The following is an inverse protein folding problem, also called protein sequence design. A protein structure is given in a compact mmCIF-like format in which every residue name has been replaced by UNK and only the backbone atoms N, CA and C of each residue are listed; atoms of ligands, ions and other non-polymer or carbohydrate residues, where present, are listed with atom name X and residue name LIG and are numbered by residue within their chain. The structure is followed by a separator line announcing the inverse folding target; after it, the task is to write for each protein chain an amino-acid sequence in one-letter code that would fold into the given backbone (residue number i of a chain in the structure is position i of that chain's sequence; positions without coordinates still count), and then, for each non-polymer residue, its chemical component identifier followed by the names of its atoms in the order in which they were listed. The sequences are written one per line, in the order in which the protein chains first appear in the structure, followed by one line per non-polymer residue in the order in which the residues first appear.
data_IF_331532646177
#
_entry.id   IF_331532646177
#
_cell.length_a   1.000
_cell.length_b   1.000
_cell.length_c   1.000
_cell.angle_alpha   90.00
_cell.angle_beta   90.00
_cell.angle_gamma   90.00
#
_symmetry.space_group_name_H-M   'P 1'
#
loop_
_entity.id
_entity.type
_entity.pdbx_description
1 polymer ?
#
# COMPACT_ATOMS: atom_id res chain seq x y z
N UNK A 1 -17.48 53.46 8.84
CA UNK A 1 -17.36 52.71 7.66
C UNK A 1 -16.11 51.91 7.19
N UNK A 2 -15.17 52.72 6.89
CA UNK A 2 -13.69 52.07 6.34
C UNK A 2 -13.37 51.52 6.66
N UNK A 3 -12.86 51.38 8.65
CA UNK A 3 -12.73 50.30 9.27
C UNK A 3 -12.97 49.18 9.55
N UNK A 4 -14.47 48.89 8.63
CA UNK A 4 -15.19 47.79 8.99
C UNK A 4 -14.83 47.03 7.98
N UNK A 5 -14.56 48.15 6.59
CA UNK A 5 -14.21 46.99 5.34
C UNK A 5 -12.94 46.45 5.75
N UNK A 6 -12.03 46.99 6.19
CA UNK A 6 -10.56 45.90 5.98
C UNK A 6 -10.86 45.09 6.71
N UNK A 7 -11.19 45.20 8.02
CA UNK A 7 -11.62 43.86 8.80
C UNK A 7 -12.12 42.86 8.06
N UNK A 8 -13.46 42.81 7.36
CA UNK A 8 -13.33 41.95 6.59
C UNK A 8 -12.70 41.63 5.25
N UNK A 9 -11.45 42.22 5.05
CA UNK A 9 -10.33 41.45 3.69
C UNK A 9 -9.60 40.76 4.89
N UNK A 10 -9.26 41.46 5.80
CA UNK A 10 -8.28 40.54 6.76
C UNK A 10 -9.04 39.16 7.13
N UNK A 11 -10.42 39.24 7.52
CA UNK A 11 -11.10 37.43 7.77
C UNK A 11 -11.27 36.75 6.74
N UNK A 12 -10.96 37.41 5.57
CA UNK A 12 -11.49 36.58 3.86
C UNK A 12 -10.10 35.68 4.38
N UNK A 13 -8.84 36.52 4.03
CA UNK A 13 -7.61 36.10 3.92
C UNK A 13 -6.75 34.99 4.90
N UNK A 14 -7.75 34.79 6.16
CA UNK A 14 -7.29 34.26 7.32
C UNK A 14 -8.05 32.94 6.68
N UNK A 15 -9.46 32.93 6.37
CA UNK A 15 -10.21 32.21 6.02
C UNK A 15 -9.74 31.04 5.02
N UNK A 16 -9.19 32.04 4.04
CA UNK A 16 -8.26 30.90 2.80
C UNK A 16 -6.97 29.98 3.34
N UNK A 17 -6.05 30.39 4.40
CA UNK A 17 -4.87 30.07 5.19
C UNK A 17 -5.82 28.78 5.53
N UNK A 18 -6.88 28.89 6.62
CA UNK A 18 -7.39 27.73 7.44
C UNK A 18 -8.04 26.92 6.65
N UNK A 19 -8.58 26.86 5.24
CA UNK A 19 -8.45 26.04 4.27
C UNK A 19 -7.65 25.26 3.85
N UNK A 20 -6.56 25.91 3.56
CA UNK A 20 -5.46 25.05 2.55
C UNK A 20 -4.74 24.26 4.05
N UNK A 21 -4.37 24.47 5.44
CA UNK A 21 -4.46 23.86 6.65
C UNK A 21 -5.19 22.67 6.70
N UNK A 22 -6.22 22.56 6.96
CA UNK A 22 -7.93 22.16 6.91
C UNK A 22 -7.33 20.67 6.02
N UNK A 23 -6.92 21.11 3.95
CA UNK A 23 -7.04 19.93 3.09
C UNK A 23 -5.46 19.24 3.93
N UNK A 24 -4.70 19.79 4.08
CA UNK A 24 -3.38 18.74 4.14
C UNK A 24 -3.80 17.85 5.16
N UNK A 25 -4.53 18.12 6.50
CA UNK A 25 -5.00 17.13 7.57
C UNK A 25 -5.63 16.51 7.22
N UNK A 26 -6.47 16.61 6.05
CA UNK A 26 -7.76 15.75 5.93
C UNK A 26 -6.62 14.63 4.61
N UNK A 27 -5.47 15.27 4.20
CA UNK A 27 -4.92 14.07 3.51
C UNK A 27 -4.25 12.91 4.32
N UNK A 28 -3.57 13.53 4.98
CA UNK A 28 -2.79 13.01 6.48
C UNK A 28 -3.58 11.54 6.82
N UNK A 29 -5.00 12.30 7.31
CA UNK A 29 -6.08 11.08 7.57
C UNK A 29 -6.16 10.40 6.98
N UNK A 30 -6.67 10.50 5.70
CA UNK A 30 -7.07 9.57 4.32
C UNK A 30 -5.70 8.55 4.43
N UNK A 31 -4.39 8.82 4.22
CA UNK A 31 -3.72 7.93 4.25
C UNK A 31 -3.19 7.39 5.28
N UNK A 32 -3.56 7.84 6.86
CA UNK A 32 -3.23 7.04 8.38
C UNK A 32 -5.39 5.85 7.98
N UNK A 33 -5.85 6.10 7.18
CA UNK A 33 -6.99 5.82 7.86
C UNK A 33 -6.83 4.20 6.66
N UNK A 34 -6.25 4.39 5.16
CA UNK A 34 -6.34 3.61 4.33
C UNK A 34 -4.84 2.23 5.08
N UNK A 35 -3.67 3.17 5.67
CA UNK A 35 -2.98 1.89 6.54
C UNK A 35 -3.36 1.36 7.21
N UNK A 36 -4.01 1.58 8.23
CA UNK A 36 -5.23 0.70 9.15
C UNK A 36 -5.87 -0.01 8.53
N UNK A 37 -6.82 0.27 7.36
CA UNK A 37 -7.78 -0.67 6.28
C UNK A 37 -6.95 -1.44 5.87
N UNK A 38 -5.90 -1.58 5.13
CA UNK A 38 -4.75 -2.75 5.17
C UNK A 38 -4.30 -3.53 6.13
N UNK A 39 -3.78 -3.17 6.98
CA UNK A 39 -3.22 -3.65 8.37
C UNK A 39 -4.73 -4.79 8.82
N UNK A 40 -5.76 -4.23 8.72
CA UNK A 40 -6.69 -4.66 9.08
C UNK A 40 -7.58 -6.09 8.29
N UNK A 41 -7.48 -5.84 7.26
CA UNK A 41 -8.15 -6.83 5.91
C UNK A 41 -6.50 -7.55 5.85
N UNK A 42 -5.35 -7.67 6.27
CA UNK A 42 -4.47 -8.42 6.24
C UNK A 42 -4.23 -9.07 7.44
N UNK A 43 -4.49 -8.90 8.29
CA UNK A 43 -4.48 -8.98 10.11
C UNK A 43 -4.75 -10.53 10.20
N UNK A 44 -3.89 -11.70 10.64
CA UNK A 44 -4.36 -12.93 10.40
C UNK A 44 -4.10 -13.52 8.92
N UNK A 45 -3.85 -13.23 7.88
CA UNK A 45 -3.14 -14.06 6.28
C UNK A 45 -1.89 -13.74 6.71
N UNK A 46 -1.45 -15.29 6.17
CA UNK A 46 -0.12 -15.80 6.02
C UNK A 46 0.36 -15.93 4.05
N UNK A 47 1.27 -15.24 4.17
CA UNK A 47 1.96 -15.81 2.57
C UNK A 47 2.23 -17.46 2.64
N UNK A 48 1.67 -18.53 2.10
CA UNK A 48 2.19 -19.72 2.77
C UNK A 48 3.66 -19.75 1.05
N UNK A 49 4.96 -20.07 2.05
CA UNK A 49 5.52 -20.83 1.08
C UNK A 49 6.64 -22.09 1.76
N UNK A 50 7.96 -22.24 1.91
CA UNK A 50 9.00 -22.93 2.30
C UNK A 50 8.19 -22.75 3.90
N UNK A 51 8.28 -21.33 4.20
CA UNK A 51 7.39 -20.88 5.95
C UNK A 51 6.17 -20.11 5.42
N UNK A 52 5.45 -20.34 6.42
CA UNK A 52 4.48 -19.27 7.24
C UNK A 52 4.75 -17.33 6.82
N UNK A 53 4.81 -16.49 6.37
CA UNK A 53 5.12 -15.58 6.70
C UNK A 53 3.96 -14.15 6.79
N UNK A 54 3.70 -13.40 7.79
CA UNK A 54 2.46 -12.68 8.21
C UNK A 54 2.23 -11.65 7.33
N UNK A 55 1.54 -11.00 6.59
CA UNK A 55 1.18 -9.78 5.96
C UNK A 55 1.12 -8.43 6.64
N UNK A 56 1.95 -7.45 6.39
CA UNK A 56 1.92 -6.40 7.23
C UNK A 56 1.87 -5.48 6.11
N UNK A 57 1.30 -3.91 6.19
CA UNK A 57 1.33 -2.89 5.69
C UNK A 57 2.57 -2.66 5.04
N UNK A 58 2.48 -1.95 4.18
CA UNK A 58 3.99 -0.89 3.80
C UNK A 58 3.85 0.44 3.35
N UNK A 59 4.22 1.09 4.28
CA UNK A 59 4.08 2.35 3.53
C UNK A 59 5.91 3.27 3.27
N UNK A 60 5.87 3.93 2.13
CA UNK A 60 6.74 4.43 1.68
C UNK A 60 7.40 5.57 1.49
N UNK A 61 7.68 6.49 0.91
CA UNK A 61 7.93 7.66 0.60
C UNK A 61 7.01 8.30 -0.76
N UNK A 62 6.94 9.79 -1.21
CA UNK A 62 6.87 9.81 -2.04
C UNK A 62 7.70 9.56 -3.50
N UNK A 63 7.05 9.37 -4.83
CA UNK A 63 7.61 8.89 -5.49
C UNK A 63 7.33 8.93 -7.38
N UNK A 64 7.29 9.44 -8.24
CA UNK A 64 6.88 9.47 -9.37
C UNK A 64 6.54 8.21 -10.44
N UNK A 65 7.33 7.21 -9.97
CA UNK A 65 6.82 5.84 -10.38
C UNK A 65 7.09 4.31 -9.55
N UNK A 66 6.48 3.50 -9.86
CA UNK A 66 6.81 2.30 -9.55
C UNK A 66 7.79 1.56 -9.97
N UNK A 67 9.08 1.29 -9.67
CA UNK A 67 10.03 0.73 -9.98
C UNK A 67 10.76 -0.29 -9.76
N UNK A 68 11.81 -1.07 -9.81
CA UNK A 68 12.45 -1.78 -9.24
C UNK A 68 13.63 -0.86 -8.29
N UNK A 69 14.10 0.14 -9.07
CA UNK A 69 14.84 1.18 -8.52
C UNK A 69 14.59 1.80 -7.57
N UNK A 70 13.14 2.53 -7.47
CA UNK A 70 12.63 2.76 -6.10
C UNK A 70 12.30 1.98 -5.49
N UNK A 71 12.12 0.99 -5.37
CA UNK A 71 11.74 -0.19 -4.31
C UNK A 71 13.06 -0.43 -3.36
N UNK A 72 14.02 -0.82 -4.23
CA UNK A 72 15.36 -1.04 -3.61
C UNK A 72 16.05 0.27 -2.43
N UNK A 73 15.95 1.68 -3.56
CA UNK A 73 15.76 2.71 -2.93
C UNK A 73 15.56 2.98 -1.08
N UNK A 74 14.32 2.54 -1.31
CA UNK A 74 13.05 2.85 -0.24
C UNK A 74 13.25 1.98 0.81
N UNK A 75 13.55 0.48 0.63
CA UNK A 75 13.80 -0.70 1.53
C UNK A 75 15.15 -0.29 1.55
N UNK A 76 16.13 0.12 1.22
CA UNK A 76 17.58 0.58 1.58
C UNK A 76 17.78 -0.70 1.25
N UNK A 77 18.16 -1.52 0.32
CA UNK A 77 18.75 -2.80 -0.60
C UNK A 77 19.42 -1.88 -0.99
N UNK A 78 20.48 -2.60 -1.59
CA UNK A 78 21.73 -2.71 -2.80
C UNK A 78 21.42 -2.34 -3.67
N UNK A 79 21.39 -1.84 -4.67
CA UNK A 79 21.27 -1.72 -6.19
C UNK A 79 21.10 -2.77 -7.37
N UNK A 80 22.38 -3.59 -7.03
CA UNK A 80 22.72 -4.92 -7.04
C UNK A 80 21.62 -6.33 -6.68
N UNK A 81 21.02 -6.28 -5.37
CA UNK A 81 20.38 -6.89 -5.13
C UNK A 81 19.39 -7.64 -6.16
N UNK A 82 19.01 -9.04 -5.89
CA UNK A 82 18.69 -9.78 -7.22
C UNK A 82 16.91 -9.11 -6.86
N UNK A 83 16.17 -8.61 -7.49
CA UNK A 83 14.75 -7.87 -8.00
C UNK A 83 14.11 -8.54 -8.81
N UNK A 84 12.86 -9.13 -9.19
CA UNK A 84 11.98 -9.37 -9.94
C UNK A 84 10.68 -8.82 -9.65
N UNK A 85 10.28 -8.49 -10.90
CA UNK A 85 8.99 -7.52 -10.64
C UNK A 85 7.81 -8.20 -11.09
N UNK A 86 7.10 -8.76 -10.85
CA UNK A 86 5.78 -9.63 -11.24
C UNK A 86 4.39 -8.92 -11.24
N UNK A 87 3.11 -9.32 -12.06
CA UNK A 87 2.07 -8.86 -12.34
C UNK A 87 1.26 -8.61 -10.97
N UNK A 88 0.44 -7.77 -10.60
CA UNK A 88 -0.07 -7.85 -9.29
C UNK A 88 -1.96 -8.87 -9.77
N UNK A 89 -2.12 -8.62 -10.92
CA UNK A 89 -3.30 -9.75 -10.86
C UNK A 89 -2.59 -11.05 -10.84
N UNK A 90 -1.63 -11.13 -11.36
CA UNK A 90 -0.84 -12.78 -11.07
C UNK A 90 -0.86 -12.96 -10.06
N UNK A 91 -0.08 -12.07 -9.52
CA UNK A 91 0.33 -12.74 -7.78
C UNK A 91 -1.34 -13.11 -7.09
N UNK A 92 -2.34 -12.37 -7.12
CA UNK A 92 -3.18 -12.63 -6.63
C UNK A 92 -4.50 -13.53 -6.67
N UNK A 93 -4.48 -13.84 -7.96
CA UNK A 93 -5.30 -14.51 -8.55
C UNK A 93 -4.70 -16.09 -8.26
N UNK A 94 -3.68 -16.22 -7.79
CA UNK A 94 -3.42 -17.70 -7.09
C UNK A 94 -3.86 -18.18 -5.55
N UNK A 95 -3.61 -16.49 -4.97
CA UNK A 95 -4.33 -16.40 -3.70
C UNK A 95 -5.74 -16.07 -3.24
N UNK A 96 -6.47 -16.19 -4.03
CA UNK A 96 -7.84 -15.82 -4.47
C UNK A 96 -8.75 -16.99 -5.02
N UNK A 97 -7.79 -17.97 -5.79
CA UNK A 97 -8.45 -19.34 -6.33
C UNK A 97 -8.68 -20.00 -5.57
N UNK A 98 -9.80 -20.82 -5.29
CA UNK A 98 -10.04 -21.66 -4.47
C UNK A 98 -10.40 -23.29 -4.92
N UNK A 99 -9.53 -23.68 -4.72
CA UNK A 99 -9.45 -25.15 -5.02
C UNK A 99 -10.49 -26.50 -4.31
N UNK A 100 -10.98 -27.31 -4.71
CA UNK A 100 -11.42 -28.45 -4.45
C UNK A 100 -11.39 -28.95 -3.30
N UNK A 101 -10.11 -29.21 -2.97
CA UNK A 101 -9.31 -30.00 -1.77
C UNK A 101 -9.43 -28.55 -0.27
N UNK A 102 -10.08 -27.33 -0.85
CA UNK A 102 -10.16 -26.51 0.46
C UNK A 102 -11.35 -26.87 1.33
N UNK A 103 -10.91 -26.60 2.88
CA UNK A 103 -11.52 -26.51 4.26
C UNK A 103 -12.10 -25.15 4.21
N UNK A 104 -12.67 -24.89 5.09
CA UNK A 104 -13.01 -23.95 5.43
C UNK A 104 -12.48 -22.28 6.10
N UNK A 105 -11.48 -23.14 6.59
CA UNK A 105 -10.11 -22.38 7.10
C UNK A 105 -9.48 -21.67 5.54
N UNK A 106 -9.02 -22.36 4.59
CA UNK A 106 -8.86 -22.38 3.27
C UNK A 106 -9.62 -21.31 2.43
N UNK A 107 -10.86 -21.73 2.31
CA UNK A 107 -11.59 -20.89 1.62
C UNK A 107 -11.97 -19.27 2.25
N UNK A 108 -12.12 -19.21 3.90
CA UNK A 108 -11.97 -17.92 4.16
C UNK A 108 -10.99 -16.68 3.85
N UNK A 109 -9.48 -17.82 4.08
CA UNK A 109 -8.35 -16.91 3.59
C UNK A 109 -8.27 -16.69 2.49
N UNK A 110 -8.79 -17.21 1.21
CA UNK A 110 -9.25 -16.83 0.03
C UNK A 110 -10.33 -16.02 -0.52
N UNK A 111 -11.05 -15.88 0.49
CA UNK A 111 -12.28 -14.69 0.27
C UNK A 111 -11.05 -13.19 1.15
N UNK A 112 -10.65 -13.52 1.94
CA UNK A 112 -10.33 -12.11 2.54
C UNK A 112 -8.58 -11.45 1.87
N UNK A 113 -8.30 -12.73 0.96
CA UNK A 113 -7.00 -12.10 -0.29
C UNK A 113 -7.79 -11.13 -0.58
N UNK A 114 -8.78 -11.60 -1.43
CA UNK A 114 -9.85 -11.02 -2.56
C UNK A 114 -10.48 -9.71 -2.19
N UNK A 115 -10.41 -9.69 -0.50
CA UNK A 115 -11.11 -8.03 -0.17
C UNK A 115 -9.89 -7.47 -0.15
N UNK A 116 -8.58 -7.94 0.27
CA UNK A 116 -7.63 -6.85 0.59
C UNK A 116 -7.17 -6.70 -1.11
N UNK A 117 -7.17 -7.65 -1.82
CA UNK A 117 -7.11 -7.39 -3.78
C UNK A 117 -7.52 -5.99 -4.06
N UNK A 118 -9.18 -6.39 -3.52
CA UNK A 118 -9.96 -5.18 -4.01
C UNK A 118 -9.90 -3.49 -3.37
N UNK A 119 -9.00 -4.22 -2.27
CA UNK A 119 -8.66 -2.48 -1.40
C UNK A 119 -7.66 -2.19 -2.34
N UNK A 120 -6.58 -2.81 -2.02
CA UNK A 120 -5.53 -1.99 -3.10
C UNK A 120 -5.67 -1.53 -4.27
N UNK A 121 -6.44 -2.12 -5.28
CA UNK A 121 -7.29 -1.73 -6.36
C UNK A 121 -8.13 -0.67 -6.79
N UNK A 122 -8.63 -0.35 -5.17
CA UNK A 122 -9.53 0.60 -5.13
C UNK A 122 -8.81 2.07 -4.65
N UNK A 123 -7.58 1.97 -4.09
CA UNK A 123 -6.85 3.12 -3.42
C UNK A 123 -5.72 3.38 -4.02
N UNK A 124 -5.22 2.24 -4.70
CA UNK A 124 -3.77 2.45 -5.27
C UNK A 124 -3.65 2.54 -6.95
N UNK A 125 -2.86 2.91 -7.62
CA UNK A 125 -2.87 2.83 -8.89
C UNK A 125 -1.36 2.41 -8.97
N UNK A 126 -0.74 1.99 -10.53
CA UNK A 126 0.20 1.60 -10.94
C UNK A 126 1.06 0.24 -9.67
N UNK A 127 -0.25 -0.29 -9.74
CA UNK A 127 0.08 -1.35 -8.59
C UNK A 127 1.11 -2.69 -9.20
N UNK A 128 2.11 -3.07 -8.79
CA UNK A 128 3.32 -4.32 -8.96
C UNK A 128 4.06 -5.33 -8.09
N UNK A 129 4.42 -6.20 -8.01
CA UNK A 129 4.91 -7.33 -7.13
C UNK A 129 6.24 -7.35 -7.36
N UNK A 130 7.67 -6.64 -6.50
CA UNK A 130 8.67 -6.67 -6.24
C UNK A 130 8.96 -8.21 -5.62
N UNK A 131 9.77 -8.99 -5.76
CA UNK A 131 10.59 -9.97 -4.96
C UNK A 131 11.89 -9.56 -5.06
N UNK A 132 12.64 -9.67 -4.16
CA UNK A 132 13.75 -8.77 -3.39
C UNK A 132 14.57 -9.82 -2.84
N UNK A 133 15.81 -10.94 -3.78
CA UNK A 133 16.46 -11.82 -3.09
C UNK A 133 16.66 -12.92 -3.90
N UNK A 134 16.99 -14.23 -3.46
CA UNK A 134 17.44 -14.97 -4.42
C UNK A 134 16.16 -16.22 -3.35
N UNK A 135 16.60 -16.69 -2.26
CA UNK A 135 16.31 -18.01 -1.98
C UNK A 135 15.31 -17.41 -0.48
N UNK A 136 15.64 -16.72 -0.15
CA UNK A 136 14.88 -15.78 0.97
C UNK A 136 14.66 -14.06 0.80
N UNK A 137 13.25 -14.23 0.60
CA UNK A 137 12.88 -13.02 -0.54
C UNK A 137 11.68 -12.16 0.13
N UNK A 138 12.31 -10.84 0.07
CA UNK A 138 10.93 -9.56 0.45
C UNK A 138 10.44 -9.36 -0.60
N UNK A 139 8.49 -9.91 0.02
CA UNK A 139 7.76 -9.29 -1.08
C UNK A 139 6.83 -7.88 -1.09
N UNK A 140 7.10 -7.17 -1.67
CA UNK A 140 6.50 -5.73 -1.94
C UNK A 140 5.66 -5.93 -3.11
N UNK A 141 3.80 -5.62 -2.59
CA UNK A 141 2.96 -5.46 -3.60
C UNK A 141 2.49 -4.12 -3.09
N UNK A 142 2.83 -2.91 -4.31
CA UNK A 142 2.83 -1.61 -4.02
C UNK A 142 2.18 -0.95 -5.43
N UNK A 143 1.83 0.35 -4.53
CA UNK A 143 1.29 0.98 -6.08
C UNK A 143 1.65 2.74 -5.48
N UNK A 144 0.70 3.57 -6.08
CA UNK A 144 1.00 4.79 -5.44
C UNK A 144 -0.74 5.38 -5.28
N UNK A 145 -0.87 6.09 -3.85
CA UNK A 145 -1.68 6.67 -3.19
C UNK A 145 -2.03 7.73 -4.01
N UNK A 146 -3.15 8.09 -3.15
CA UNK A 146 -4.05 9.83 -3.85
C UNK A 146 -2.50 10.88 -4.17
N UNK A 147 -1.41 10.82 -3.29
CA UNK A 147 -0.50 11.69 -3.20
C UNK A 147 0.81 11.61 -3.65
N UNK A 148 0.91 10.31 -4.33
CA UNK A 148 2.07 9.72 -4.86
C UNK A 148 3.16 8.81 -4.19
N UNK A 149 1.99 8.52 -3.06
CA UNK A 149 3.08 7.75 -2.07
C UNK A 149 3.41 6.10 -2.04
N UNK A 150 4.32 5.68 -2.02
CA UNK A 150 4.50 4.52 -2.41
C UNK A 150 3.84 3.23 -1.03
N UNK A 151 2.21 2.43 -0.99
CA UNK A 151 1.95 2.59 0.09
C UNK A 151 1.36 0.73 -1.13
N UNK A 152 1.41 -0.35 0.58
CA UNK A 152 1.13 -1.63 0.00
C UNK A 152 1.09 -2.70 1.18
N UNK A 153 1.28 -3.44 0.79
CA UNK A 153 2.13 -4.85 1.83
C UNK A 153 3.55 -5.36 1.33
N UNK A 154 3.78 -5.55 2.41
CA UNK A 154 5.25 -6.53 2.73
C UNK A 154 4.91 -8.10 3.29
N UNK A 155 5.68 -8.81 2.61
CA UNK A 155 5.39 -10.06 3.20
C UNK A 155 7.19 -10.59 3.19
N UNK A 156 7.18 -12.31 3.76
CA UNK A 156 8.41 -12.97 3.38
C UNK A 156 7.84 -14.30 2.51
N UNK A 157 8.97 -14.85 1.71
CA UNK A 157 8.89 -16.16 1.35
C UNK A 157 10.39 -16.91 1.35
N UNK A 158 10.05 -17.87 1.14
CA UNK A 158 11.35 -18.74 1.21
C UNK A 158 11.26 -19.97 0.12
N UNK A 159 11.72 -19.90 -1.39
CA UNK A 159 11.52 -20.50 -2.66
C UNK A 159 12.97 -20.89 -3.01
N UNK A 160 13.25 -22.81 -2.98
CA UNK A 160 14.12 -23.03 -3.57
C UNK A 160 14.24 -23.71 -4.74
#
# INVERSE_FOLDING_TARGET
MLKRKKKRHKDRGNSEKSENISNKVNTNLQQSNLVEQIKNYAAGLCYISETDAEILPFTGEETESVSSNVILTQTKNNFDSPIEENHFAEFFARLTEIQDWFGDEEKKAAERYLLLKELLEKNLRNLKVFKVGKIQLDIYVVGLDAENRLLGIKTKAVET
#
